data_IF_189302067448
#
_entry.id   IF_189302067448
#
_cell.length_a   1.000
_cell.length_b   1.000
_cell.length_c   1.000
_cell.angle_alpha   90.00
_cell.angle_beta   90.00
_cell.angle_gamma   90.00
#
_symmetry.space_group_name_H-M   'P 1'
#
loop_
_entity.id
_entity.type
_entity.pdbx_description
1 polymer ?
#
# COMPACT_ATOMS: atom_id res chain seq x y z
N UNK A 1 2.88 16.81 -41.94
CA UNK A 1 3.88 18.00 -41.93
C UNK A 1 4.65 18.05 -41.10
N UNK A 2 5.97 18.04 -41.99
CA UNK A 2 7.08 17.73 -41.72
C UNK A 2 7.54 19.07 -41.75
N UNK A 3 7.87 19.48 -40.63
CA UNK A 3 8.75 20.99 -40.31
C UNK A 3 10.65 21.26 -40.67
N UNK A 4 10.40 21.83 -41.93
CA UNK A 4 11.53 22.08 -42.32
C UNK A 4 12.41 23.53 -41.49
N UNK A 5 13.72 22.64 -41.07
CA UNK A 5 14.32 23.19 -40.43
C UNK A 5 15.13 24.12 -40.99
N UNK A 6 15.48 25.30 -40.96
CA UNK A 6 16.05 26.42 -41.57
C UNK A 6 17.92 26.30 -41.58
N UNK A 7 18.24 26.41 -43.08
CA UNK A 7 19.58 26.34 -43.30
C UNK A 7 20.30 26.88 -42.64
N UNK A 8 20.54 27.39 -42.04
CA UNK A 8 21.66 28.06 -40.92
C UNK A 8 22.02 27.11 -39.89
N UNK A 9 21.29 26.62 -39.68
CA UNK A 9 21.16 25.20 -38.35
C UNK A 9 22.51 24.42 -39.30
N UNK A 10 22.07 23.73 -40.23
CA UNK A 10 22.92 22.78 -41.12
C UNK A 10 24.17 23.11 -41.04
N UNK A 11 25.31 24.26 -41.34
CA UNK A 11 26.32 24.59 -41.12
C UNK A 11 26.93 24.40 -39.98
N UNK A 12 26.54 24.68 -39.05
CA UNK A 12 27.18 24.90 -37.61
C UNK A 12 26.96 23.04 -37.65
N UNK A 13 26.57 22.20 -37.52
CA UNK A 13 26.79 20.42 -37.29
C UNK A 13 27.39 20.23 -38.46
N UNK A 14 28.05 20.48 -39.28
CA UNK A 14 29.12 19.63 -40.53
C UNK A 14 30.32 20.19 -40.35
N UNK A 15 30.94 20.13 -39.01
CA UNK A 15 32.14 19.94 -38.86
C UNK A 15 32.99 18.93 -39.71
N UNK A 16 33.83 19.04 -40.43
CA UNK A 16 34.65 18.25 -41.10
C UNK A 16 35.64 17.43 -40.09
N UNK A 17 35.72 17.87 -38.98
CA UNK A 17 36.82 17.60 -38.28
C UNK A 17 36.35 16.59 -37.29
N UNK A 18 36.60 15.55 -36.56
CA UNK A 18 35.98 14.60 -35.75
C UNK A 18 35.73 15.43 -34.40
N UNK A 19 37.47 15.87 -34.07
CA UNK A 19 38.27 16.08 -32.97
C UNK A 19 36.85 17.88 -32.95
N UNK A 20 36.58 18.26 -33.85
CA UNK A 20 35.77 19.25 -33.21
C UNK A 20 34.43 18.73 -32.70
N UNK A 21 33.73 18.43 -33.39
CA UNK A 21 32.56 17.66 -33.41
C UNK A 21 32.52 16.81 -31.42
N UNK A 22 33.26 16.52 -31.04
CA UNK A 22 33.94 15.50 -29.64
C UNK A 22 33.59 17.29 -28.57
N UNK A 23 34.57 17.51 -29.33
CA UNK A 23 34.71 19.33 -28.18
C UNK A 23 33.42 19.85 -28.21
N UNK A 24 32.56 20.28 -29.09
CA UNK A 24 31.09 20.77 -29.31
C UNK A 24 29.99 19.83 -28.03
N UNK A 25 30.04 18.77 -28.29
CA UNK A 25 29.38 17.54 -27.76
C UNK A 25 29.66 17.65 -26.40
N UNK A 26 31.06 17.79 -25.86
CA UNK A 26 31.06 18.09 -24.60
C UNK A 26 30.68 19.35 -24.08
N UNK A 27 31.06 20.47 -24.85
CA UNK A 27 30.29 21.64 -24.50
C UNK A 27 29.04 21.75 -23.95
N UNK A 28 27.98 21.13 -25.00
CA UNK A 28 26.69 21.13 -25.04
C UNK A 28 26.50 20.43 -23.47
N UNK A 29 27.35 19.28 -23.41
CA UNK A 29 26.70 17.96 -22.58
C UNK A 29 27.55 18.70 -20.87
N UNK A 30 28.36 19.76 -20.63
CA UNK A 30 28.27 20.40 -19.88
C UNK A 30 27.26 21.32 -19.73
N UNK A 31 26.94 22.18 -20.52
CA UNK A 31 25.92 23.25 -20.27
C UNK A 31 24.64 22.41 -19.38
N UNK A 32 24.20 21.23 -20.59
CA UNK A 32 22.74 20.76 -19.92
C UNK A 32 23.29 20.27 -18.38
N UNK A 33 24.65 20.01 -17.90
CA UNK A 33 24.56 19.38 -16.51
C UNK A 33 24.51 20.47 -15.82
N UNK A 34 24.98 21.74 -16.01
CA UNK A 34 24.53 23.00 -15.32
C UNK A 34 23.52 23.48 -15.11
N UNK A 35 22.71 23.72 -16.15
CA UNK A 35 21.08 23.78 -15.61
C UNK A 35 20.71 23.01 -15.31
N UNK A 36 21.43 21.74 -15.30
CA UNK A 36 20.34 20.65 -14.37
C UNK A 36 20.84 20.54 -12.54
N UNK A 37 22.24 21.49 -12.60
CA UNK A 37 22.70 21.82 -11.64
C UNK A 37 21.69 22.97 -10.90
N UNK A 38 21.49 23.89 -11.57
CA UNK A 38 21.03 25.58 -11.43
C UNK A 38 19.38 25.40 -11.38
N UNK A 39 18.62 24.22 -11.79
CA UNK A 39 17.55 24.13 -11.12
C UNK A 39 17.61 23.36 -9.87
N UNK A 40 16.16 24.34 -9.06
CA UNK A 40 15.71 24.25 -7.33
C UNK A 40 15.15 22.40 -7.60
N UNK A 41 14.98 22.29 -8.68
CA UNK A 41 14.38 20.58 -8.93
C UNK A 41 15.01 19.71 -8.13
N UNK A 42 16.56 19.50 -7.94
CA UNK A 42 17.23 18.77 -8.26
C UNK A 42 17.83 18.46 -6.34
N UNK A 43 17.24 19.76 -5.53
CA UNK A 43 17.74 19.48 -4.15
C UNK A 43 16.17 18.60 -3.82
N UNK A 44 15.14 19.02 -3.99
CA UNK A 44 14.09 18.77 -3.99
C UNK A 44 13.86 16.88 -4.63
N UNK A 45 14.30 16.47 -5.27
CA UNK A 45 14.82 14.99 -5.61
C UNK A 45 15.60 14.75 -4.76
N UNK A 46 16.81 14.91 -4.11
CA UNK A 46 17.59 14.73 -3.34
C UNK A 46 17.53 14.70 -1.97
N UNK A 47 16.44 15.37 -1.79
CA UNK A 47 15.39 14.93 -0.28
C UNK A 47 14.54 14.11 -0.55
N UNK A 48 13.83 14.00 -1.51
CA UNK A 48 13.01 12.89 -1.53
C UNK A 48 13.30 11.36 -1.65
N UNK A 49 15.04 11.35 -2.18
CA UNK A 49 15.42 10.23 -2.04
C UNK A 49 16.01 10.17 -1.02
N UNK A 50 16.51 10.90 -0.18
CA UNK A 50 17.51 10.78 1.18
C UNK A 50 16.12 10.51 2.02
N UNK A 51 15.02 10.83 2.08
CA UNK A 51 13.83 10.17 2.97
C UNK A 51 13.53 8.94 2.92
N UNK A 52 13.82 8.24 1.44
CA UNK A 52 13.54 6.88 1.54
C UNK A 52 14.79 6.44 1.67
N UNK A 53 16.08 6.76 1.62
CA UNK A 53 16.63 5.73 2.11
C UNK A 53 17.30 5.87 3.80
N UNK A 54 17.54 6.68 3.99
CA UNK A 54 16.69 6.77 5.84
C UNK A 54 16.09 6.06 6.72
N UNK A 55 14.69 5.96 5.79
CA UNK A 55 14.14 5.05 6.15
C UNK A 55 13.89 3.48 6.11
N UNK A 56 15.24 3.29 4.92
CA UNK A 56 15.72 1.84 4.61
C UNK A 56 16.67 1.14 5.54
N UNK A 57 17.50 2.48 6.17
CA UNK A 57 19.02 2.13 7.17
C UNK A 57 18.37 1.64 8.61
N UNK A 58 17.28 2.19 8.97
CA UNK A 58 16.76 1.49 10.37
C UNK A 58 15.96 0.37 9.95
N UNK A 59 15.47 -0.47 9.29
CA UNK A 59 15.25 -1.57 8.60
C UNK A 59 16.20 -2.34 8.54
N UNK A 60 17.30 -2.05 7.67
CA UNK A 60 18.41 -2.82 7.18
C UNK A 60 19.39 -4.00 7.99
N UNK A 61 19.12 -3.57 9.31
CA UNK A 61 19.99 -4.32 10.33
C UNK A 61 19.74 -5.67 10.74
N UNK A 62 18.72 -6.61 10.07
CA UNK A 62 18.86 -7.76 9.65
C UNK A 62 19.12 -8.50 8.23
N UNK A 63 20.39 -8.20 8.30
CA UNK A 63 21.36 -9.36 7.34
C UNK A 63 21.18 -10.70 7.31
N UNK A 64 20.01 -11.29 6.09
CA UNK A 64 19.71 -12.34 6.17
C UNK A 64 21.15 -13.66 6.27
N UNK A 65 21.10 -14.29 7.19
CA UNK A 65 22.09 -15.44 7.57
C UNK A 65 21.54 -16.64 6.87
N UNK A 66 22.25 -17.14 6.17
CA UNK A 66 21.91 -19.02 5.65
C UNK A 66 20.99 -19.49 6.94
N UNK A 67 20.44 -20.06 5.96
CA UNK A 67 19.02 -21.02 6.68
C UNK A 67 19.80 -21.98 7.15
N UNK A 68 20.97 -22.35 7.87
CA UNK A 68 21.73 -23.47 8.44
C UNK A 68 22.13 -23.23 9.82
N UNK A 69 21.79 -21.77 10.75
CA UNK A 69 21.84 -22.28 11.89
C UNK A 69 20.39 -21.30 12.29
N UNK A 70 19.33 -22.32 12.43
CA UNK A 70 18.14 -22.01 13.07
C UNK A 70 17.85 -21.93 14.81
N UNK A 71 17.60 -20.27 15.52
CA UNK A 71 17.63 -20.69 16.62
C UNK A 71 16.50 -21.71 16.88
N UNK A 72 16.48 -22.54 17.89
CA UNK A 72 15.66 -23.62 18.55
C UNK A 72 14.58 -22.92 19.81
N UNK A 73 13.63 -22.69 18.53
CA UNK A 73 12.45 -22.33 19.45
C UNK A 73 11.95 -22.86 20.42
N UNK A 74 11.68 -22.21 21.55
CA UNK A 74 11.82 -22.39 23.08
C UNK A 74 9.87 -23.47 22.44
N UNK A 75 10.17 -24.69 23.32
CA UNK A 75 8.66 -25.81 23.32
C UNK A 75 7.35 -24.81 23.49
N UNK A 76 6.32 -25.11 22.67
CA UNK A 76 5.26 -24.29 22.65
C UNK A 76 4.29 -25.07 24.33
N UNK A 77 3.83 -23.90 25.00
CA UNK A 77 2.97 -24.11 26.43
C UNK A 77 1.88 -25.30 25.54
N UNK A 78 1.60 -26.55 26.61
CA UNK A 78 0.42 -27.45 26.32
C UNK A 78 -1.21 -26.59 25.82
N UNK A 79 -1.31 -27.35 25.57
CA UNK A 79 -3.05 -27.68 25.07
C UNK A 79 -4.12 -27.37 26.39
N UNK A 80 -4.51 -26.54 26.39
CA UNK A 80 -5.45 -26.55 27.78
C UNK A 80 -6.63 -27.14 27.23
N UNK A 81 -7.25 -28.13 28.12
CA UNK A 81 -7.82 -29.01 28.13
C UNK A 81 -9.33 -28.69 28.67
N UNK A 82 -10.66 -28.70 27.90
CA UNK A 82 -11.85 -28.84 28.19
C UNK A 82 -12.14 -29.84 29.62
N UNK A 83 -12.83 -28.72 30.45
CA UNK A 83 -13.90 -29.10 31.29
C UNK A 83 -14.12 -29.06 32.75
N UNK A 84 -15.42 -28.39 33.09
CA UNK A 84 -15.84 -28.45 34.52
C UNK A 84 -16.55 -27.13 34.72
N UNK A 85 -17.77 -27.15 34.52
CA UNK A 85 -17.78 -25.64 36.04
C UNK A 85 -18.61 -26.62 37.09
N UNK A 86 -18.17 -26.21 38.44
CA UNK A 86 -18.97 -24.90 38.91
C UNK A 86 -18.84 -24.06 40.03
N UNK A 87 -19.41 -22.79 39.94
CA UNK A 87 -20.17 -21.90 41.22
C UNK A 87 -18.84 -20.97 41.46
N UNK A 88 -19.80 -19.93 41.23
CA UNK A 88 -19.90 -18.31 42.52
C UNK A 88 -18.15 -18.65 43.21
N UNK A 89 -17.41 -16.85 43.09
CA UNK A 89 -17.64 -15.56 43.35
C UNK A 89 -16.25 -15.03 42.82
N UNK A 90 -16.89 -13.94 42.46
CA UNK A 90 -15.84 -13.10 41.90
C UNK A 90 -14.33 -13.08 42.25
N UNK A 91 -13.60 -12.07 41.61
CA UNK A 91 -13.57 -11.38 40.35
C UNK A 91 -12.60 -11.33 39.01
N UNK A 92 -12.78 -10.90 38.51
CA UNK A 92 -12.90 -10.49 36.88
C UNK A 92 -11.12 -10.58 36.62
N UNK A 93 -10.00 -11.20 36.38
CA UNK A 93 -9.30 -10.96 35.42
C UNK A 93 -8.92 -12.05 34.39
N UNK A 94 -9.70 -11.92 32.93
CA UNK A 94 -9.53 -12.05 32.02
C UNK A 94 -8.87 -11.01 30.95
N UNK A 95 -7.54 -11.73 30.58
CA UNK A 95 -6.75 -10.83 29.64
C UNK A 95 -7.02 -10.59 28.48
N UNK A 96 -7.62 -9.57 28.06
CA UNK A 96 -8.06 -9.00 27.18
C UNK A 96 -8.05 -7.57 27.44
N UNK A 97 -7.12 -6.44 26.78
CA UNK A 97 -6.81 -5.36 26.91
C UNK A 97 -8.30 -4.72 26.64
N UNK A 98 -8.85 -4.14 27.74
CA UNK A 98 -10.30 -3.62 27.90
C UNK A 98 -9.42 -1.91 27.37
N UNK A 99 -9.80 -1.86 26.10
CA UNK A 99 -8.94 -0.26 25.73
C UNK A 99 -10.47 0.63 26.41
N UNK A 100 -9.63 1.24 27.39
CA UNK A 100 -10.33 2.31 27.92
C UNK A 100 -10.74 3.44 27.33
N UNK A 101 -11.82 4.14 27.36
CA UNK A 101 -12.06 5.49 26.70
C UNK A 101 -10.91 6.43 26.81
N UNK A 102 -10.03 6.40 28.00
CA UNK A 102 -8.61 7.15 28.29
C UNK A 102 -8.00 6.91 26.53
N UNK A 103 -7.69 5.53 26.71
CA UNK A 103 -6.99 5.45 25.14
C UNK A 103 -7.19 5.71 23.98
N UNK A 104 -8.53 5.78 23.88
CA UNK A 104 -9.58 6.39 22.66
C UNK A 104 -9.39 7.73 22.79
N UNK A 105 -9.26 8.67 23.53
CA UNK A 105 -8.93 10.49 23.91
C UNK A 105 -8.25 10.65 22.15
N UNK A 106 -8.98 11.57 21.78
CA UNK A 106 -8.01 12.56 20.61
C UNK A 106 -7.88 13.41 20.74
N UNK A 107 -6.78 13.84 22.53
CA UNK A 107 -5.86 14.90 22.73
C UNK A 107 -4.61 15.54 21.25
N UNK A 108 -4.52 16.43 21.42
CA UNK A 108 -3.68 16.43 19.47
C UNK A 108 -2.48 16.31 20.42
N UNK A 109 -1.85 15.25 20.41
CA UNK A 109 -0.42 14.67 20.37
C UNK A 109 0.58 15.86 18.77
N UNK A 110 0.63 17.43 19.16
CA UNK A 110 1.35 17.89 18.11
C UNK A 110 2.61 17.20 18.12
N UNK A 111 4.02 16.17 19.06
CA UNK A 111 4.83 16.07 18.78
C UNK A 111 5.07 15.34 18.22
N UNK A 112 3.85 13.97 17.79
CA UNK A 112 3.60 12.58 17.30
C UNK A 112 3.11 13.88 15.98
N UNK A 113 2.39 14.42 15.65
CA UNK A 113 1.96 15.34 14.25
C UNK A 113 3.11 15.77 14.12
N UNK A 114 3.91 16.72 14.68
CA UNK A 114 5.33 17.29 13.87
C UNK A 114 6.57 15.73 13.40
N UNK A 115 6.15 15.01 14.26
CA UNK A 115 7.45 13.59 13.93
C UNK A 115 6.75 13.01 12.00
N UNK A 116 5.47 12.93 12.03
CA UNK A 116 4.70 13.07 10.80
C UNK A 116 4.76 13.60 10.01
N UNK A 117 4.79 15.13 9.95
CA UNK A 117 4.77 15.91 9.07
C UNK A 117 6.71 15.98 8.64
N UNK A 118 7.54 15.88 9.35
CA UNK A 118 9.17 15.98 9.49
C UNK A 118 9.54 14.78 8.14
N UNK A 119 8.85 13.30 8.93
CA UNK A 119 9.20 12.38 8.18
C UNK A 119 8.49 12.12 6.53
N UNK A 120 7.34 12.48 6.26
CA UNK A 120 6.59 12.83 5.01
C UNK A 120 6.67 13.97 4.24
N UNK A 121 7.32 14.75 4.54
CA UNK A 121 7.61 16.47 4.21
C UNK A 121 6.16 17.02 4.02
N UNK A 122 5.13 16.81 4.98
CA UNK A 122 3.80 17.36 4.86
C UNK A 122 4.00 18.71 4.79
N UNK A 123 2.92 19.98 4.42
CA UNK A 123 2.68 21.05 5.12
C UNK A 123 2.71 21.04 6.26
N UNK A 124 2.99 22.63 6.45
CA UNK A 124 2.83 22.99 8.20
C UNK A 124 1.56 23.19 8.40
N UNK A 125 0.86 23.12 7.32
CA UNK A 125 -0.92 22.84 7.99
C UNK A 125 -1.17 21.46 7.39
N UNK A 126 -1.99 20.70 7.55
CA UNK A 126 -2.60 19.75 7.51
C UNK A 126 -3.77 19.07 7.53
N UNK A 127 -4.54 18.55 6.62
CA UNK A 127 -5.55 17.40 7.38
C UNK A 127 -5.41 16.32 8.00
N UNK A 128 -5.71 16.18 9.34
CA UNK A 128 -5.33 14.81 10.28
C UNK A 128 -6.94 14.50 10.36
N UNK A 129 -6.98 13.33 10.34
CA UNK A 129 -8.41 12.11 10.86
C UNK A 129 -7.57 10.92 11.71
N UNK A 130 -7.78 10.67 12.95
CA UNK A 130 -7.49 9.55 13.27
C UNK A 130 -8.98 8.56 13.90
N UNK A 131 -8.66 7.32 13.72
CA UNK A 131 -10.12 6.75 13.94
C UNK A 131 -9.77 5.15 14.62
N UNK A 132 -10.30 4.48 15.36
CA UNK A 132 -9.69 2.92 16.26
C UNK A 132 -10.74 1.88 14.96
N UNK A 133 -10.57 0.69 14.48
CA UNK A 133 -11.00 -0.21 14.04
C UNK A 133 -10.99 -1.01 14.71
N UNK A 134 -12.31 -1.69 15.10
CA UNK A 134 -12.55 -2.58 15.40
C UNK A 134 -13.22 -3.64 14.25
N UNK A 135 -12.16 -5.28 14.82
CA UNK A 135 -12.14 -5.93 13.92
C UNK A 135 -13.13 -7.30 14.68
N UNK A 136 -14.49 -7.15 14.12
CA UNK A 136 -15.43 -8.41 14.67
C UNK A 136 -15.44 -9.78 13.93
N UNK A 137 -15.13 -10.84 14.67
CA UNK A 137 -15.60 -12.04 14.03
C UNK A 137 -16.85 -12.69 14.16
N UNK A 138 -17.49 -12.46 13.05
CA UNK A 138 -19.08 -13.01 12.32
C UNK A 138 -18.43 -14.32 12.24
N UNK A 139 -19.48 -15.08 12.93
CA UNK A 139 -19.18 -16.69 12.92
C UNK A 139 -19.94 -16.98 11.36
N UNK A 140 -20.93 -16.42 11.07
CA UNK A 140 -21.97 -16.49 10.03
C UNK A 140 -21.60 -15.89 8.74
N UNK A 141 -20.18 -15.56 8.57
CA UNK A 141 -19.52 -15.05 7.60
C UNK A 141 -18.31 -16.58 6.84
N UNK A 142 -19.24 -17.27 5.71
CA UNK A 142 -18.32 -18.51 6.32
C UNK A 142 -17.10 -18.39 4.83
N UNK A 143 -17.50 -17.02 3.92
CA UNK A 143 -16.15 -16.98 3.01
C UNK A 143 -15.86 -15.20 3.06
N UNK A 144 -14.67 -14.46 2.55
CA UNK A 144 -14.18 -13.58 2.07
C UNK A 144 -14.93 -12.74 1.00
N UNK A 145 -15.53 -12.06 1.23
CA UNK A 145 -16.10 -10.79 -0.15
C UNK A 145 -14.89 -10.10 -0.37
N UNK A 146 -14.78 -9.83 -2.14
CA UNK A 146 -13.83 -8.76 -2.41
C UNK A 146 -14.39 -8.05 -1.63
N UNK A 147 -15.66 -7.56 -1.58
CA UNK A 147 -16.02 -5.88 -1.32
C UNK A 147 -16.82 -6.28 -0.02
N UNK A 148 -16.51 -5.40 1.41
CA UNK A 148 -17.43 -5.49 2.43
C UNK A 148 -18.36 -4.30 2.81
N UNK A 149 -19.63 -4.64 2.93
CA UNK A 149 -20.70 -3.39 3.36
C UNK A 149 -20.57 -3.56 4.69
N UNK A 150 -20.01 -1.76 4.98
CA UNK A 150 -19.97 -1.66 6.31
C UNK A 150 -20.89 -0.30 6.62
N UNK A 151 -22.56 -1.34 7.95
CA UNK A 151 -23.54 0.31 7.58
C UNK A 151 -22.96 1.20 8.79
N UNK A 152 -21.65 1.39 8.85
CA UNK A 152 -21.13 2.55 10.14
C UNK A 152 -20.47 3.33 8.90
N UNK A 153 -20.38 4.91 9.41
CA UNK A 153 -19.87 6.06 8.41
C UNK A 153 -18.70 6.01 8.91
N UNK A 154 -17.65 6.44 7.93
CA UNK A 154 -16.18 6.45 8.26
C UNK A 154 -15.82 7.70 9.09
N UNK A 155 -16.35 9.03 8.74
CA UNK A 155 -16.73 10.03 9.33
C UNK A 155 -17.56 10.30 10.64
N UNK A 156 -16.93 10.17 11.44
CA UNK A 156 -17.67 10.12 12.88
C UNK A 156 -18.85 12.07 12.49
N UNK A 157 -19.63 11.74 13.05
CA UNK A 157 -20.01 13.14 12.87
C UNK A 157 -20.75 13.62 14.26
N UNK A 158 -19.54 14.44 15.02
CA UNK A 158 -19.53 14.92 16.19
C UNK A 158 -19.99 16.38 16.01
N UNK A 159 -20.18 17.11 16.60
CA UNK A 159 -21.17 18.12 16.86
C UNK A 159 -20.42 20.10 15.89
N UNK A 160 -19.43 19.88 15.22
CA UNK A 160 -18.73 20.50 14.50
C UNK A 160 -18.55 19.86 12.75
N UNK A 161 -19.04 18.85 12.63
CA UNK A 161 -18.98 18.40 10.93
C UNK A 161 -18.33 17.19 10.85
N UNK A 162 -18.57 16.71 9.35
CA UNK A 162 -18.06 15.33 8.96
C UNK A 162 -16.68 15.84 8.13
N UNK A 163 -15.74 16.01 8.99
CA UNK A 163 -14.55 16.90 8.03
C UNK A 163 -13.17 16.19 8.57
N UNK A 164 -12.20 16.25 7.92
CA UNK A 164 -10.79 16.33 8.94
C UNK A 164 -10.57 17.40 9.32
N UNK A 165 -9.97 17.30 10.50
CA UNK A 165 -9.51 18.79 10.97
C UNK A 165 -8.42 19.04 10.96
N UNK A 166 -7.79 20.42 10.94
CA UNK A 166 -7.07 21.26 9.88
C UNK A 166 -6.16 21.38 11.25
N UNK A 167 -4.96 20.93 11.14
CA UNK A 167 -3.72 20.92 12.33
C UNK A 167 -2.77 21.80 11.93
N UNK A 168 -1.99 23.04 12.64
CA UNK A 168 -1.14 23.74 12.74
C UNK A 168 0.19 23.33 13.44
N UNK A 169 1.02 22.32 13.20
CA UNK A 169 1.75 22.30 13.81
C UNK A 169 2.88 22.83 14.42
N UNK A 170 3.37 24.14 13.71
CA UNK A 170 3.91 25.39 14.13
C UNK A 170 3.06 26.05 15.26
N UNK A 171 2.42 26.43 14.69
CA UNK A 171 1.25 27.13 15.55
C UNK A 171 0.60 26.35 16.86
N UNK A 172 0.74 24.80 17.18
CA UNK A 172 0.04 24.06 17.47
C UNK A 172 -1.58 24.08 18.10
N UNK A 173 -2.31 24.42 17.13
CA UNK A 173 -3.52 25.00 16.98
C UNK A 173 -4.45 23.75 15.89
N UNK A 174 -5.52 23.22 16.41
CA UNK A 174 -6.24 22.61 15.76
C UNK A 174 -7.61 23.02 15.57
N UNK A 175 -8.19 22.60 14.47
CA UNK A 175 -9.86 23.17 14.23
C UNK A 175 -10.43 22.78 15.22
N UNK A 176 -11.64 23.41 15.34
CA UNK A 176 -12.33 22.71 16.49
C UNK A 176 -13.46 21.78 16.39
N UNK A 177 -13.07 21.05 15.05
CA UNK A 177 -14.03 19.78 14.46
C UNK A 177 -13.43 18.58 15.55
N UNK A 178 -14.87 18.42 16.30
CA UNK A 178 -14.59 17.04 17.32
C UNK A 178 -13.74 16.27 16.42
N UNK A 179 -12.73 15.48 17.11
CA UNK A 179 -12.23 14.36 16.89
C UNK A 179 -12.98 12.88 16.75
N UNK A 180 -13.21 12.33 16.30
CA UNK A 180 -14.19 10.86 16.12
C UNK A 180 -13.99 10.51 17.74
N UNK A 181 -15.38 10.21 18.24
CA UNK A 181 -15.58 9.66 20.23
C UNK A 181 -14.78 9.09 19.96
N UNK A 182 -14.80 7.89 21.24
CA UNK A 182 -14.64 6.70 21.43
C UNK A 182 -14.75 5.54 20.69
N UNK A 183 -16.14 5.56 19.83
CA UNK A 183 -16.93 4.91 18.80
C UNK A 183 -15.72 4.16 18.18
N UNK A 184 -15.43 2.46 18.12
CA UNK A 184 -14.46 2.42 16.82
C UNK A 184 -15.24 2.08 15.32
N UNK A 185 -14.68 2.24 14.36
CA UNK A 185 -15.62 1.51 13.24
C UNK A 185 -15.28 0.13 13.11
N UNK A 186 -16.40 -0.87 13.38
CA UNK A 186 -16.81 -2.62 13.43
C UNK A 186 -16.55 -2.73 12.24
N UNK A 187 -15.64 -3.68 11.44
CA UNK A 187 -15.59 -4.35 10.28
C UNK A 187 -15.07 -5.37 10.75
N UNK A 188 -16.55 -6.30 9.94
CA UNK A 188 -16.56 -7.84 10.11
C UNK A 188 -15.37 -8.69 9.22
N UNK A 189 -14.67 -9.89 9.60
CA UNK A 189 -13.50 -10.09 8.92
C UNK A 189 -13.95 -11.54 9.42
N UNK A 190 -13.56 -12.56 7.89
CA UNK A 190 -13.83 -13.94 8.62
C UNK A 190 -12.51 -14.49 9.91
N UNK A 191 -13.00 -16.06 10.01
CA UNK A 191 -11.93 -16.42 10.92
C UNK A 191 -10.82 -17.06 9.62
N UNK A 192 -9.89 -16.78 10.08
CA UNK A 192 -8.46 -17.10 9.35
C UNK A 192 -7.33 -17.08 10.05
N UNK A 193 -6.28 -18.27 9.67
CA UNK A 193 -5.14 -18.34 10.41
C UNK A 193 -4.31 -16.96 10.24
N UNK A 194 -3.70 -16.85 11.77
CA UNK A 194 -2.79 -15.95 12.03
C UNK A 194 -1.56 -16.49 11.50
N UNK A 195 -0.59 -15.52 11.59
CA UNK A 195 1.10 -16.00 10.86
C UNK A 195 1.71 -16.77 12.08
N UNK A 196 1.44 -16.91 13.04
CA UNK A 196 1.95 -17.70 14.24
C UNK A 196 0.83 -19.48 14.36
N UNK A 197 -0.27 -19.35 13.63
CA UNK A 197 -0.66 -20.41 13.84
C UNK A 197 -0.35 -21.35 12.42
N UNK A 198 0.49 -20.63 11.35
CA UNK A 198 0.12 -21.23 9.86
C UNK A 198 0.71 -22.66 9.82
N UNK A 199 0.04 -23.81 9.78
CA UNK A 199 1.57 -24.28 8.74
C UNK A 199 1.82 -24.84 7.68
N UNK A 200 3.00 -24.17 7.13
CA UNK A 200 3.76 -24.07 5.97
C UNK A 200 4.42 -25.38 5.45
N UNK A 201 4.31 -26.10 6.51
CA UNK A 201 4.82 -27.68 6.35
C UNK A 201 5.00 -28.10 4.60
N UNK A 202 4.02 -27.61 4.03
CA UNK A 202 3.63 -28.70 3.06
C UNK A 202 4.35 -27.15 1.53
N UNK A 203 4.53 -26.25 2.31
CA UNK A 203 5.12 -25.08 1.02
C UNK A 203 6.85 -25.44 1.20
N UNK A 204 7.05 -26.55 0.16
CA UNK A 204 8.64 -26.68 -0.09
C UNK A 204 8.97 -25.67 -0.82
N UNK A 205 8.56 -24.71 -2.01
CA UNK A 205 9.33 -23.82 -2.73
C UNK A 205 7.98 -23.61 -3.74
N UNK A 206 8.11 -21.99 -4.20
CA UNK A 206 7.22 -21.68 -5.04
C UNK A 206 8.25 -20.91 -5.88
N UNK A 207 7.73 -21.70 -7.04
CA UNK A 207 8.37 -20.39 -8.80
C UNK A 207 7.18 -19.60 -9.35
N UNK A 208 7.64 -17.93 -8.93
CA UNK A 208 6.42 -17.20 -10.03
C UNK A 208 7.12 -16.79 -11.38
N UNK A 209 6.66 -17.37 -12.37
CA UNK A 209 7.74 -16.95 -13.76
C UNK A 209 6.87 -16.85 -15.21
N UNK A 210 7.19 -16.61 -15.83
CA UNK A 210 6.17 -16.54 -17.05
C UNK A 210 5.74 -17.91 -18.04
N UNK A 211 4.35 -17.76 -18.34
CA UNK A 211 4.00 -19.00 -18.73
C UNK A 211 4.76 -19.55 -19.66
N UNK A 212 5.20 -18.65 -20.51
CA UNK A 212 6.86 -19.08 -21.50
C UNK A 212 7.50 -19.52 -21.09
N UNK A 213 8.11 -19.31 -19.85
CA UNK A 213 9.51 -20.31 -19.28
C UNK A 213 8.80 -21.50 -18.92
N UNK A 214 7.56 -21.93 -18.44
CA UNK A 214 7.19 -23.25 -17.99
C UNK A 214 6.99 -23.94 -19.14
N UNK A 215 6.61 -23.65 -20.46
CA UNK A 215 6.33 -23.91 -21.45
C UNK A 215 7.46 -24.36 -22.30
N UNK A 216 8.45 -23.87 -22.19
CA UNK A 216 10.15 -23.77 -22.94
C UNK A 216 10.41 -25.21 -23.04
N UNK A 217 11.04 -25.70 -24.26
CA UNK A 217 11.83 -26.94 -24.14
C UNK A 217 13.14 -26.84 -22.90
N UNK A 218 13.34 -28.12 -22.59
CA UNK A 218 14.69 -28.62 -21.68
C UNK A 218 15.52 -27.90 -22.36
N UNK A 219 16.93 -27.40 -21.94
CA UNK A 219 17.71 -26.84 -22.29
C UNK A 219 17.81 -25.52 -23.27
N UNK A 220 16.38 -24.97 -23.27
CA UNK A 220 16.33 -23.52 -23.61
C UNK A 220 15.78 -22.33 -22.41
N UNK A 221 15.88 -22.93 -21.18
CA UNK A 221 15.65 -22.14 -20.01
C UNK A 221 13.87 -22.87 -19.68
N UNK A 222 13.68 -23.48 -20.08
CA UNK A 222 12.11 -24.36 -20.00
C UNK A 222 12.55 -25.01 -18.10
N UNK A 223 11.43 -24.13 -17.41
CA UNK A 223 11.48 -24.73 -15.91
C UNK A 223 10.64 -25.80 -15.77
N UNK A 224 9.53 -26.21 -16.88
CA UNK A 224 8.75 -27.48 -15.99
C UNK A 224 9.58 -28.94 -16.07
N UNK A 225 10.13 -28.80 -17.85
CA UNK A 225 10.80 -29.77 -18.31
C UNK A 225 12.35 -30.19 -17.61
N UNK A 226 12.47 -29.14 -16.73
CA UNK A 226 14.23 -29.37 -16.24
C UNK A 226 13.68 -29.72 -14.86
N UNK A 227 12.62 -29.33 -13.96
CA UNK A 227 12.18 -29.68 -12.64
C UNK A 227 11.65 -31.36 -13.01
N UNK A 228 10.92 -31.72 -14.16
CA UNK A 228 10.51 -33.37 -14.45
C UNK A 228 11.58 -34.07 -14.78
N UNK A 229 12.70 -33.69 -15.30
CA UNK A 229 13.61 -34.36 -15.65
C UNK A 229 14.69 -35.02 -14.45
N UNK A 230 14.75 -34.05 -13.75
CA UNK A 230 16.12 -33.71 -12.81
C UNK A 230 15.15 -34.16 -11.58
N UNK A 231 13.52 -34.21 -11.31
CA UNK A 231 13.44 -34.53 -10.03
C UNK A 231 11.56 -35.63 -10.30
N UNK A 232 11.68 -36.10 -8.99
CA UNK A 232 10.32 -36.41 -8.82
C UNK A 232 8.89 -35.18 -8.86
N UNK A 233 9.68 -34.39 -8.38
CA UNK A 233 8.54 -33.16 -8.11
C UNK A 233 7.44 -32.86 -9.40
N UNK A 234 6.19 -32.35 -8.99
CA UNK A 234 5.45 -32.52 -9.86
C UNK A 234 4.75 -30.68 -9.71
N UNK A 235 4.65 -29.83 -10.60
CA UNK A 235 4.71 -28.56 -10.43
C UNK A 235 2.87 -28.26 -11.11
N UNK A 236 2.19 -27.75 -9.22
CA UNK A 236 0.95 -27.63 -9.62
C UNK A 236 1.20 -26.02 -9.91
N UNK A 237 -0.09 -25.77 -10.79
CA UNK A 237 -0.50 -24.01 -10.67
C UNK A 237 -1.40 -23.21 -9.74
N UNK A 238 -0.81 -22.32 -9.09
CA UNK A 238 -1.23 -21.59 -7.57
C UNK A 238 -1.86 -20.31 -8.68
N UNK A 239 -2.82 -19.74 -8.27
CA UNK A 239 -2.77 -18.38 -9.33
C UNK A 239 -2.60 -17.67 -8.22
N UNK A 240 -2.59 -17.83 -7.21
CA UNK A 240 -2.55 -16.71 -6.37
C UNK A 240 -0.90 -16.06 -6.05
N UNK A 241 -0.36 -17.02 -6.82
CA UNK A 241 1.60 -16.75 -6.97
C UNK A 241 2.28 -15.39 -7.55
N UNK A 242 2.03 -14.54 -7.85
CA UNK A 242 1.93 -13.18 -8.63
C UNK A 242 3.20 -12.99 -9.00
N UNK A 243 3.53 -13.05 -9.87
CA UNK A 243 4.74 -12.08 -10.56
C UNK A 243 4.99 -10.96 -10.39
N UNK A 244 3.53 -9.73 -10.70
CA UNK A 244 3.51 -8.59 -11.09
C UNK A 244 4.51 -7.70 -11.91
N UNK A 245 4.19 -8.18 -13.23
CA UNK A 245 4.92 -6.95 -14.13
C UNK A 245 3.96 -5.72 -14.79
N UNK A 246 3.75 -5.31 -13.57
CA UNK A 246 3.03 -4.15 -13.59
C UNK A 246 4.28 -3.08 -13.36
N UNK A 247 3.86 -2.00 -14.46
CA UNK A 247 4.49 -0.83 -14.26
C UNK A 247 3.65 0.58 -14.23
N UNK A 248 4.09 1.66 -13.40
CA UNK A 248 3.27 2.94 -12.78
C UNK A 248 2.23 2.29 -11.79
N UNK A 249 1.25 3.35 -11.63
CA UNK A 249 0.58 3.13 -10.50
C UNK A 249 -0.40 1.38 -10.05
N UNK A 250 0.26 0.77 -8.84
CA UNK A 250 -0.26 -0.32 -8.75
C UNK A 250 -1.25 -0.20 -8.01
N UNK A 251 -2.24 0.81 -7.97
CA UNK A 251 -3.22 0.82 -6.80
C UNK A 251 -4.86 0.09 -7.17
N UNK A 252 -4.32 -0.08 -8.91
CA UNK A 252 -5.83 -0.84 -8.88
C UNK A 252 -5.58 -2.60 -8.60
N UNK A 253 -4.43 -2.88 -8.35
CA UNK A 253 -4.27 -4.57 -8.29
C UNK A 253 -4.33 -4.60 -6.03
N UNK A 254 -3.89 -3.46 -5.69
CA UNK A 254 -4.11 -3.58 -4.31
C UNK A 254 -5.34 -3.30 -3.54
N UNK A 255 -5.81 -2.32 -4.53
CA UNK A 255 -7.43 -1.86 -4.45
C UNK A 255 -8.95 -2.76 -4.76
N UNK A 256 -7.94 -4.07 -5.16
CA UNK A 256 -9.26 -4.74 -6.06
C UNK A 256 -9.85 -5.56 -5.26
N UNK A 257 -9.10 -5.99 -4.37
CA UNK A 257 -9.37 -6.91 -2.83
C UNK A 257 -9.27 -8.13 -3.19
N UNK A 258 -8.17 -8.62 -4.22
CA UNK A 258 -7.44 -9.85 -4.30
C UNK A 258 -6.62 -10.62 -3.22
N UNK A 259 -6.36 -11.47 -3.12
CA UNK A 259 -5.43 -12.18 -1.64
C UNK A 259 -4.20 -12.39 -2.43
N UNK A 260 -3.23 -11.77 -2.26
CA UNK A 260 -1.92 -12.47 -3.20
C UNK A 260 -1.23 -12.96 -2.40
N UNK A 261 -1.20 -14.34 -2.91
CA UNK A 261 0.04 -15.50 -2.00
C UNK A 261 1.32 -14.66 -1.63
N UNK A 262 2.18 -14.15 -3.13
CA UNK A 262 3.09 -13.72 -2.75
C UNK A 262 3.43 -12.42 -4.40
N UNK A 263 4.53 -11.93 -3.77
CA UNK A 263 4.51 -10.41 -4.76
C UNK A 263 5.92 -10.56 -4.90
N UNK A 264 6.08 -10.57 -6.66
CA UNK A 264 7.54 -10.36 -7.22
C UNK A 264 7.25 -9.08 -8.02
N UNK A 265 8.84 -8.35 -8.30
CA UNK A 265 8.89 -7.25 -8.52
C UNK A 265 7.68 -6.00 -8.40
N UNK A 266 8.40 -6.00 -6.97
CA UNK A 266 7.34 -5.12 -6.32
C UNK A 266 8.40 -3.88 -5.20
N UNK A 267 9.84 -3.86 -5.95
CA UNK A 267 10.89 -3.80 -5.31
C UNK A 267 11.45 -2.16 -5.81
N UNK A 268 10.92 -1.47 -6.71
CA UNK A 268 11.11 -0.47 -7.81
C UNK A 268 12.16 -0.74 -8.90
N UNK A 269 12.43 0.22 -8.97
CA UNK A 269 12.94 0.35 -10.64
C UNK A 269 12.41 0.40 -11.62
N UNK A 270 11.97 -0.59 -12.72
CA UNK A 270 10.86 -0.12 -13.51
C UNK A 270 9.78 -0.44 -13.31
N UNK A 271 9.71 -1.75 -12.52
CA UNK A 271 8.33 -1.97 -11.58
C UNK A 271 8.01 -1.22 -10.93
N UNK A 272 6.53 -1.69 -9.95
CA UNK A 272 5.83 -0.57 -8.66
C UNK A 272 7.14 -0.97 -7.84
N UNK A 273 6.67 0.11 -6.70
CA UNK A 273 7.62 -0.25 -5.22
C UNK A 273 6.29 -0.56 -4.46
N UNK A 274 6.31 -1.29 -3.58
CA UNK A 274 5.30 -2.27 -2.97
C UNK A 274 5.72 -2.17 -1.63
N UNK A 275 4.96 -2.90 -0.24
CA UNK A 275 5.27 -2.58 0.75
C UNK A 275 4.92 -3.88 1.81
N UNK A 276 5.24 -5.16 1.24
CA UNK A 276 4.59 -6.43 1.59
C UNK A 276 3.76 -6.65 3.10
N UNK A 277 4.85 -6.40 4.31
CA UNK A 277 5.26 -5.84 5.54
C UNK A 277 4.22 -5.06 5.88
N UNK A 278 4.30 -4.05 5.43
CA UNK A 278 3.08 -3.06 6.07
C UNK A 278 2.05 -3.51 5.56
N UNK A 279 1.56 -4.09 4.35
CA UNK A 279 0.43 -4.43 4.01
C UNK A 279 -0.33 -5.81 4.84
N UNK A 280 0.53 -6.40 5.17
CA UNK A 280 0.01 -8.10 5.89
C UNK A 280 0.40 -7.69 7.39
N UNK A 281 0.86 -6.57 8.03
CA UNK A 281 1.07 -6.46 9.34
C UNK A 281 -0.84 -6.96 10.03
N UNK A 282 -1.35 -6.23 9.67
CA UNK A 282 -3.14 -6.43 10.07
C UNK A 282 -2.93 -7.90 10.39
N UNK A 283 -2.62 -9.23 9.81
CA UNK A 283 -2.93 -9.98 9.53
C UNK A 283 -2.34 -10.70 11.48
N UNK A 284 -1.71 -10.29 12.02
CA UNK A 284 -1.10 -10.67 13.59
C UNK A 284 -2.66 -10.07 14.20
N UNK A 285 -3.86 -9.22 13.76
CA UNK A 285 -4.98 -9.43 14.64
C UNK A 285 -6.15 -10.20 13.75
N UNK A 286 -5.93 -10.01 12.35
CA UNK A 286 -7.54 -10.67 12.08
C UNK A 286 -6.80 -11.78 10.78
N UNK A 287 -5.86 -12.30 11.01
CA UNK A 287 -5.21 -13.69 10.21
C UNK A 287 -5.34 -13.04 8.48
N UNK A 288 -4.86 -14.06 8.16
CA UNK A 288 -4.33 -13.60 6.51
C UNK A 288 -5.62 -12.95 5.85
N UNK A 289 -7.32 -13.36 5.98
CA UNK A 289 -8.10 -12.87 5.15
C UNK A 289 -8.32 -11.51 5.13
N UNK A 290 -7.92 -11.09 6.26
CA UNK A 290 -8.03 -9.58 6.43
C UNK A 290 -7.29 -8.59 5.48
N UNK A 291 -6.07 -9.02 4.89
CA UNK A 291 -4.88 -8.67 4.22
C UNK A 291 -5.70 -7.95 3.08
N UNK A 292 -5.80 -6.55 2.74
CA UNK A 292 -6.62 -6.09 1.49
C UNK A 292 -7.61 -6.62 1.42
N UNK A 293 -8.03 -6.86 2.27
CA UNK A 293 -9.81 -6.77 1.99
C UNK A 293 -10.44 -5.50 2.34
N UNK A 294 -11.94 -5.23 1.25
CA UNK A 294 -12.23 -4.05 1.35
C UNK A 294 -13.22 -3.78 1.95
N UNK A 295 -13.35 -2.76 2.81
CA UNK A 295 -14.31 -2.46 3.87
C UNK A 295 -14.68 -1.25 3.31
N UNK A 296 -16.43 -1.02 2.80
CA UNK A 296 -17.28 0.01 2.03
C UNK A 296 -17.81 0.72 3.14
N UNK A 297 -17.81 1.54 3.44
CA UNK A 297 -18.64 2.58 4.10
C UNK A 297 -19.51 3.34 3.53
N UNK A 298 -20.87 3.89 4.52
CA UNK A 298 -21.52 4.31 4.31
C UNK A 298 -21.55 5.80 3.09
N UNK A 299 -20.64 6.80 4.13
CA UNK A 299 -20.07 8.45 3.60
C UNK A 299 -19.01 7.82 2.50
N UNK A 300 -18.94 7.04 1.60
CA UNK A 300 -18.21 6.86 0.60
C UNK A 300 -16.52 6.50 0.22
N UNK A 301 -16.55 6.08 1.56
CA UNK A 301 -15.08 5.87 1.87
C UNK A 301 -14.78 4.13 1.83
N UNK A 302 -13.63 3.71 1.08
CA UNK A 302 -13.30 2.24 0.97
C UNK A 302 -11.82 2.32 2.03
N UNK A 303 -12.10 1.23 2.94
CA UNK A 303 -10.65 0.96 3.09
C UNK A 303 -10.21 -0.34 2.50
N UNK A 304 -8.98 -0.27 1.56
CA UNK A 304 -8.27 -1.51 1.37
C UNK A 304 -7.35 -1.76 2.49
N UNK A 305 -7.80 -2.48 3.68
CA UNK A 305 -7.04 -2.86 4.80
C UNK A 305 -5.38 -3.01 4.34
N UNK A 306 -4.54 -2.58 5.18
CA UNK A 306 -2.92 -2.64 4.88
C UNK A 306 -2.72 -1.83 3.45
N UNK A 307 -3.18 -1.05 2.73
CA UNK A 307 -2.87 -0.38 1.69
C UNK A 307 -3.52 1.14 1.19
N UNK A 308 -4.77 1.23 1.69
CA UNK A 308 -5.30 2.63 0.99
C UNK A 308 -6.63 2.69 2.36
N UNK A 309 -7.02 4.27 2.16
CA UNK A 309 -8.18 4.98 2.26
C UNK A 309 -8.32 5.78 1.05
N UNK A 310 -9.54 5.31 0.42
CA UNK A 310 -10.31 6.37 -0.44
C UNK A 310 -11.41 6.58 -0.24
N UNK A 311 -11.76 7.56 -0.96
CA UNK A 311 -13.31 8.62 -0.70
C UNK A 311 -13.42 8.80 -2.33
N UNK A 312 -14.36 8.00 -2.24
CA UNK A 312 -15.66 8.54 -3.45
C UNK A 312 -16.90 9.57 -3.78
N UNK A 313 -16.50 10.67 -3.61
CA UNK A 313 -17.07 11.89 -3.10
C UNK A 313 -18.25 11.98 -4.21
N UNK A 314 -18.22 11.36 -5.39
CA UNK A 314 -19.61 11.45 -6.27
C UNK A 314 -20.25 10.31 -6.69
N UNK A 315 -19.91 9.31 -5.08
CA UNK A 315 -20.39 7.79 -5.16
C UNK A 315 -19.62 6.71 -6.13
N UNK A 316 -20.80 5.64 -5.88
CA UNK A 316 -19.81 4.49 -6.50
C UNK A 316 -20.80 3.53 -7.60
N UNK A 317 -22.19 4.16 -7.72
CA UNK A 317 -22.95 3.19 -7.86
C UNK A 317 -23.46 2.92 -9.31
N UNK A 318 -22.61 3.64 -9.84
CA UNK A 318 -22.34 3.89 -11.60
C UNK A 318 -20.41 2.64 -11.56
N UNK A 319 -20.38 2.17 -10.89
CA UNK A 319 -18.78 1.15 -10.81
C UNK A 319 -19.32 0.26 -10.53
N UNK A 320 -18.30 -0.78 -11.50
CA UNK A 320 -18.57 -1.97 -11.25
C UNK A 320 -16.92 -2.24 -10.12
N UNK A 321 -17.86 -2.46 -8.71
CA UNK A 321 -16.31 -2.41 -8.05
C UNK A 321 -15.64 -3.95 -7.83
N UNK A 322 -16.43 -5.26 -8.71
CA UNK A 322 -15.50 -6.16 -8.84
C UNK A 322 -14.04 -6.26 -9.56
N UNK A 323 -14.72 -5.37 -10.79
CA UNK A 323 -13.57 -5.12 -11.42
C UNK A 323 -12.41 -4.47 -10.97
N UNK A 324 -11.04 -4.78 -11.27
CA UNK A 324 -10.02 -3.87 -10.59
C UNK A 324 -9.64 -2.99 -11.87
N UNK A 325 -9.35 -1.80 -11.31
CA UNK A 325 -9.32 -0.47 -11.57
C UNK A 325 -7.56 -0.50 -12.70
N UNK A 326 -7.79 -0.10 -14.12
CA UNK A 326 -6.38 -0.11 -14.78
C UNK A 326 -5.58 0.69 -14.41
N UNK A 327 -4.86 1.23 -13.37
CA UNK A 327 -4.13 2.11 -13.05
C UNK A 327 -2.41 1.95 -13.24
N UNK A 328 -2.25 0.78 -13.86
CA UNK A 328 -0.80 0.48 -13.99
C UNK A 328 -1.36 -0.16 -15.98
N UNK A 329 -0.05 0.00 -16.19
CA UNK A 329 0.25 -0.79 -17.60
C UNK A 329 1.41 -2.31 -17.17
N UNK A 330 1.01 -3.16 -18.44
CA UNK A 330 1.36 -4.31 -18.38
C UNK A 330 3.37 -4.01 -19.36
N UNK A 331 4.40 -4.64 -18.36
CA UNK A 331 5.48 -4.86 -19.45
C UNK A 331 5.88 -6.10 -20.32
N UNK A 332 6.53 -6.36 -21.31
CA UNK A 332 7.26 -4.93 -21.78
C UNK A 332 5.92 -4.06 -22.54
N UNK A 333 5.18 -4.37 -22.87
CA UNK A 333 4.27 -4.04 -24.11
C UNK A 333 2.80 -3.96 -23.43
N UNK A 334 2.15 -2.56 -23.37
CA UNK A 334 0.68 -3.04 -23.06
C UNK A 334 -0.05 -2.86 -24.59
N UNK A 335 -0.50 -3.92 -24.67
CA UNK A 335 -1.63 -4.52 -26.00
C UNK A 335 -3.22 -4.47 -25.48
N UNK A 336 -3.52 -3.76 -24.71
CA UNK A 336 -4.71 -3.43 -24.23
C UNK A 336 -5.23 -4.44 -23.19
N UNK A 337 -4.84 -5.68 -23.61
CA UNK A 337 -5.34 -6.98 -23.12
C UNK A 337 -4.86 -8.18 -22.50
N UNK A 338 -3.16 -7.39 -22.18
CA UNK A 338 -2.27 -8.71 -21.51
C UNK A 338 -2.96 -9.64 -20.63
N UNK A 339 -3.19 -8.68 -19.20
CA UNK A 339 -3.77 -9.18 -18.32
C UNK A 339 -5.33 -9.82 -18.07
N UNK A 340 -5.80 -9.46 -18.86
CA UNK A 340 -7.56 -9.90 -18.84
C UNK A 340 -7.18 -11.27 -18.58
N UNK A 341 -6.34 -12.26 -18.66
CA UNK A 341 -6.46 -13.96 -18.51
C UNK A 341 -6.73 -13.62 -17.31
N UNK A 342 -5.66 -12.92 -16.17
CA UNK A 342 -5.24 -13.25 -15.03
C UNK A 342 -6.59 -12.48 -13.57
N UNK A 343 -6.46 -11.30 -14.51
CA UNK A 343 -7.07 -10.12 -13.70
C UNK A 343 -8.83 -9.57 -14.10
N UNK A 344 -8.96 -10.18 -14.93
CA UNK A 344 -10.35 -10.44 -15.72
C UNK A 344 -10.64 -8.93 -16.92
N UNK A 345 -11.57 -8.31 -16.68
CA UNK A 345 -12.20 -7.11 -17.36
C UNK A 345 -11.59 -6.01 -16.65
N UNK A 346 -11.08 -5.16 -16.85
CA UNK A 346 -10.38 -4.03 -15.66
C UNK A 346 -11.36 -2.68 -16.34
N UNK A 347 -11.86 -2.17 -14.94
CA UNK A 347 -12.72 -0.74 -15.31
C UNK A 347 -11.86 0.44 -15.75
N UNK A 348 -12.55 1.62 -15.74
CA UNK A 348 -11.34 2.91 -16.32
C UNK A 348 -10.91 3.04 -14.61
N UNK A 349 -9.59 3.82 -15.04
CA UNK A 349 -8.70 5.09 -13.91
C UNK A 349 -9.53 5.89 -13.86
N UNK A 350 -9.50 6.26 -12.49
CA UNK A 350 -10.16 7.56 -12.19
C UNK A 350 -9.63 8.45 -11.76
N UNK A 351 -8.54 8.53 -11.69
CA UNK A 351 -7.18 9.24 -11.45
C UNK A 351 -7.50 10.77 -12.55
N UNK A 352 -7.66 12.08 -11.91
CA UNK A 352 -8.10 12.77 -12.18
C UNK A 352 -9.27 13.20 -12.99
N UNK A 353 -10.25 12.36 -12.67
CA UNK A 353 -11.82 12.64 -12.84
C UNK A 353 -12.73 13.48 -11.77
N UNK A 354 -11.25 13.83 -11.04
CA UNK A 354 -12.65 14.16 -9.43
C UNK A 354 -13.42 13.46 -8.76
N UNK A 355 -13.54 11.85 -8.93
CA UNK A 355 -14.65 10.66 -8.41
C UNK A 355 -13.77 10.31 -7.80
N UNK A 356 -12.85 10.13 -7.24
CA UNK A 356 -11.46 9.38 -6.58
C UNK A 356 -10.90 10.49 -6.21
N UNK A 357 -10.44 9.88 -4.54
CA UNK A 357 -9.31 10.68 -4.02
C UNK A 357 -8.56 9.63 -2.50
N UNK A 358 -7.03 9.53 -2.99
CA UNK A 358 -7.25 8.28 -1.74
C UNK A 358 -5.84 8.32 -1.23
N UNK A 359 -5.59 8.21 0.02
CA UNK A 359 -4.73 8.26 1.05
C UNK A 359 -3.75 6.70 0.97
N UNK A 360 -2.56 7.09 0.78
CA UNK A 360 -1.95 5.68 0.52
C UNK A 360 -0.76 5.10 1.72
N UNK A 361 -0.90 3.74 2.14
CA UNK A 361 -0.20 3.63 3.42
C UNK A 361 1.49 3.72 3.07
N UNK A 362 2.03 4.50 3.97
CA UNK A 362 3.37 5.04 4.36
C UNK A 362 3.98 3.90 5.89
N UNK A 363 2.55 3.59 6.22
CA UNK A 363 3.85 3.14 7.94
C UNK A 363 2.65 2.21 8.26
N UNK A 364 3.22 0.92 8.74
CA UNK A 364 2.10 -0.01 9.70
C UNK A 364 3.13 -0.61 11.01
N UNK A 365 2.80 -0.11 12.09
CA UNK A 365 3.81 -0.85 13.11
C UNK A 365 2.44 -1.55 13.80
N UNK A 366 3.06 -2.96 14.92
CA UNK A 366 2.42 -3.70 15.77
C UNK A 366 2.74 -3.12 17.04
N UNK A 367 2.14 -2.39 17.41
CA UNK A 367 2.13 -1.66 18.83
C UNK A 367 2.43 -2.91 20.35
N UNK A 368 2.96 -2.78 21.37
CA UNK A 368 3.32 -4.22 22.44
C UNK A 368 1.61 -4.31 23.33
N UNK A 369 0.67 -3.26 22.92
CA UNK A 369 -0.07 -4.01 23.43
C UNK A 369 -1.26 -4.84 22.23
N UNK A 370 -0.72 -4.84 21.21
CA UNK A 370 -1.23 -6.07 20.35
C UNK A 370 -1.76 -4.77 19.29
N UNK A 371 -2.25 -4.14 19.47
CA UNK A 371 -2.72 -3.33 18.25
C UNK A 371 -1.85 -2.75 17.07
N UNK A 372 -2.68 -2.76 16.30
CA UNK A 372 -1.73 -2.35 14.56
C UNK A 372 -1.93 -1.02 14.35
N UNK A 373 -1.00 -0.02 14.45
CA UNK A 373 -1.28 1.83 13.91
C UNK A 373 -1.00 1.39 12.07
N UNK A 374 -1.67 2.30 11.55
CA UNK A 374 -1.27 2.31 10.00
C UNK A 374 -1.12 3.66 9.83
N UNK A 375 -0.68 4.39 8.95
CA UNK A 375 -0.50 5.74 8.79
C UNK A 375 -0.59 6.03 7.32
N UNK A 376 -1.47 6.87 6.84
CA UNK A 376 -2.02 7.12 5.22
C UNK A 376 -1.39 8.21 4.86
N UNK A 377 -1.03 8.56 3.85
CA UNK A 377 -0.58 9.99 3.25
C UNK A 377 -1.21 10.40 2.23
N UNK A 378 -1.93 11.56 1.88
CA UNK A 378 -2.21 12.33 0.75
C UNK A 378 -1.27 13.60 0.46
N UNK A 379 -1.04 13.71 -0.67
CA UNK A 379 -0.39 15.15 -1.23
C UNK A 379 -1.22 16.01 -2.03
N UNK A 380 -0.97 17.26 -1.17
CA UNK A 380 -2.20 18.38 -1.73
C UNK A 380 -1.58 18.41 -3.05
N UNK A 381 -0.51 18.12 -3.83
CA UNK A 381 0.14 18.73 -5.09
C UNK A 381 0.14 16.70 -6.14
N UNK A 382 -0.50 15.64 -5.33
CA UNK A 382 -0.79 14.67 -5.84
C UNK A 382 -1.20 14.54 -6.99
N UNK A 383 -0.86 14.04 -8.69
CA UNK A 383 -1.45 14.44 -9.84
C UNK A 383 -2.22 13.87 -9.94
N UNK A 384 -2.86 12.82 -9.30
CA UNK A 384 -3.58 11.44 -9.42
C UNK A 384 -5.27 12.22 -9.06
N UNK A 385 -5.31 13.33 -8.26
CA UNK A 385 -6.60 13.82 -7.91
C UNK A 385 -6.62 14.92 -7.60
N UNK A 386 -7.05 15.21 -9.32
CA UNK A 386 -7.71 16.51 -9.41
C UNK A 386 -8.59 16.41 -10.32
N UNK A 387 -9.65 17.51 -10.45
CA UNK A 387 -10.89 17.17 -11.30
C UNK A 387 -10.64 17.22 -12.87
N UNK A 388 -11.88 17.41 -13.10
CA UNK A 388 -11.95 16.92 -14.98
C UNK A 388 -11.17 18.64 -15.20
N UNK A 389 -11.59 19.22 -14.54
CA UNK A 389 -10.79 20.96 -15.04
C UNK A 389 -9.44 21.39 -14.52
N UNK A 390 -8.90 20.04 -14.07
CA UNK A 390 -7.51 20.36 -13.77
C UNK A 390 -7.60 21.04 -11.99
N UNK A 391 -8.20 21.25 -11.44
CA UNK A 391 -8.22 21.61 -9.82
C UNK A 391 -8.01 20.76 -9.14
N UNK A 392 -7.24 21.24 -8.24
CA UNK A 392 -6.69 20.18 -6.62
C UNK A 392 -7.94 19.77 -6.56
N UNK A 393 -8.16 18.58 -5.50
CA UNK A 393 -9.63 18.29 -4.74
C UNK A 393 -9.44 18.40 -3.94
N UNK A 394 -7.96 18.87 -3.19
CA UNK A 394 -8.08 19.17 -2.00
C UNK A 394 -7.14 20.35 -1.67
N UNK A 395 -6.82 21.05 -1.02
CA UNK A 395 -5.78 22.21 -0.54
C UNK A 395 -4.67 22.04 -0.29
N UNK A 396 -4.83 21.23 1.18
CA UNK A 396 -3.50 20.60 2.25
C UNK A 396 -3.24 19.13 1.70
N UNK A 397 -2.47 18.72 2.57
CA UNK A 397 -1.98 17.06 2.87
C UNK A 397 -2.95 16.77 3.28
N UNK A 398 -3.15 15.43 3.65
CA UNK A 398 -3.76 14.95 4.68
C UNK A 398 -3.23 13.73 4.67
N UNK A 399 -3.67 13.48 6.36
CA UNK A 399 -3.17 12.26 6.77
C UNK A 399 -4.23 11.51 7.40
N UNK A 400 -4.39 10.08 7.51
CA UNK A 400 -5.23 9.10 8.01
C UNK A 400 -4.37 8.16 9.16
N UNK A 401 -5.07 8.36 9.73
CA UNK A 401 -4.15 7.17 11.10
C UNK A 401 -5.28 6.32 11.67
N UNK A 402 -5.48 4.95 11.00
CA UNK A 402 -6.00 3.95 11.90
C UNK A 402 -5.20 3.15 12.71
N UNK A 403 -6.11 3.13 14.08
CA UNK A 403 -5.55 2.08 14.88
C UNK A 403 -6.36 0.68 15.06
N UNK A 404 -5.89 -0.52 14.39
CA UNK A 404 -6.95 -1.29 14.64
C UNK A 404 -6.53 -2.57 16.00
N UNK A 405 -8.01 -2.93 16.36
CA UNK A 405 -7.80 -3.44 17.40
C UNK A 405 -8.92 -4.31 17.68
N UNK A 406 -8.93 -5.38 18.45
CA UNK A 406 -9.72 -6.47 18.73
C UNK A 406 -10.98 -6.64 19.30
#
# INVERSE_FOLDING_TARGET
MGIKMSPHIYRFLSMRNPFGRAVVFAAISLILIALSLHSSSTDRLRRAVIVTTDSFRHGEQQQQRPLSDTPVWPPSPPPVAAAGQPNSTEPSTGGGARFDAETMACEDDFAHLRKLRQRYGLQPKFEYYKRHVQISRRQDVVERKVMTEVDDRFLVSGGGGTKFRLVDTDGRTASHDPCPGPEPLRVPVTNSPVPSTANLSDFFFGVSTTYQRFSEPFGSGGTTPCIYENTAVRLTIVPELWQLDLMGDPSGFYESGVKPLSLHHYRGGMWHIGYPTAYTRLAHLCGEDCTLQRFRTNDGFVIAAGFSVAQYPLGMDDLDTDQMERTFRPAPDDKGWNLDFALGTQRRNLARTGRKISWDLQESTLRPDGSVSQIYVRKADDPRWIDWEGNRMRGNDGVVELVWIL
#
